data_IF_482169167274
#
_entry.id   IF_482169167274
#
_cell.length_a   1.000
_cell.length_b   1.000
_cell.length_c   1.000
_cell.angle_alpha   90.00
_cell.angle_beta   90.00
_cell.angle_gamma   90.00
#
_symmetry.space_group_name_H-M   'P 1'
#
loop_
_entity.id
_entity.type
_entity.pdbx_description
1 polymer ?
#
# COMPACT_ATOMS: atom_id res chain seq x y z
N UNK A 1 53.01 -49.68 49.53
CA UNK A 1 51.85 -48.37 49.84
C UNK A 1 51.73 -48.00 48.42
N UNK A 2 50.39 -48.44 47.74
CA UNK A 2 49.91 -47.28 46.60
C UNK A 2 48.74 -46.27 47.08
N UNK A 3 48.72 -45.09 46.91
CA UNK A 3 47.38 -44.17 46.99
C UNK A 3 46.71 -44.67 45.98
N UNK A 4 45.21 -44.34 46.37
CA UNK A 4 44.08 -44.82 45.41
C UNK A 4 43.69 -42.97 44.87
N UNK A 5 42.74 -42.81 44.19
CA UNK A 5 42.16 -41.88 43.96
C UNK A 5 42.04 -41.31 42.28
N UNK A 6 40.55 -41.35 41.61
CA UNK A 6 39.46 -41.54 41.75
C UNK A 6 38.66 -40.83 40.34
N UNK A 7 37.62 -41.74 40.02
CA UNK A 7 37.29 -41.58 38.75
C UNK A 7 36.45 -40.08 38.30
N UNK A 8 36.22 -38.97 37.35
CA UNK A 8 35.17 -38.48 37.69
C UNK A 8 35.05 -38.51 35.89
N UNK A 9 33.60 -39.10 36.36
CA UNK A 9 33.00 -39.04 34.49
C UNK A 9 32.43 -37.97 34.18
N UNK A 10 33.37 -37.23 33.21
CA UNK A 10 32.20 -36.01 32.68
C UNK A 10 30.98 -36.26 31.81
N UNK A 11 29.91 -35.83 32.12
CA UNK A 11 28.73 -35.72 31.18
C UNK A 11 29.22 -34.74 29.90
N UNK A 12 29.20 -35.14 28.85
CA UNK A 12 29.13 -34.00 27.50
C UNK A 12 27.73 -33.87 27.20
N UNK A 13 27.02 -33.09 27.82
CA UNK A 13 25.33 -32.39 27.50
C UNK A 13 25.81 -31.70 26.11
N UNK A 14 25.43 -32.35 24.90
CA UNK A 14 25.19 -31.53 23.64
C UNK A 14 24.06 -30.88 23.75
N UNK A 15 24.60 -29.66 23.62
CA UNK A 15 23.06 -28.51 23.48
C UNK A 15 22.89 -27.97 22.29
N UNK A 16 21.87 -28.63 21.28
CA UNK A 16 21.75 -28.07 19.98
C UNK A 16 20.64 -27.27 19.89
N UNK A 17 21.54 -25.62 19.94
CA UNK A 17 21.15 -25.01 19.47
C UNK A 17 20.25 -24.46 17.87
N UNK A 18 19.05 -24.88 17.85
CA UNK A 18 18.00 -24.78 17.16
C UNK A 18 18.20 -22.91 16.46
N UNK A 19 19.24 -22.56 15.58
CA UNK A 19 19.25 -21.21 15.07
C UNK A 19 18.17 -21.27 13.88
N UNK A 20 16.79 -20.99 14.56
CA UNK A 20 15.65 -20.33 13.72
C UNK A 20 16.39 -19.43 12.45
N UNK A 21 16.43 -19.70 11.30
CA UNK A 21 16.45 -18.68 10.17
C UNK A 21 15.59 -17.55 9.91
N UNK A 22 15.90 -16.75 9.42
CA UNK A 22 14.90 -15.37 9.34
C UNK A 22 13.83 -15.90 8.63
N UNK A 23 12.36 -15.82 9.41
CA UNK A 23 11.45 -15.64 8.73
C UNK A 23 11.55 -14.57 7.93
N UNK A 24 10.89 -14.61 6.43
CA UNK A 24 10.76 -13.97 5.27
C UNK A 24 9.60 -12.65 5.89
N UNK A 25 9.94 -11.26 5.83
CA UNK A 25 9.20 -10.14 6.14
C UNK A 25 10.34 -9.24 6.96
N UNK A 26 10.99 -9.80 7.93
CA UNK A 26 11.46 -8.73 8.78
C UNK A 26 12.26 -7.45 7.88
N UNK A 27 11.55 -6.12 8.22
CA UNK A 27 11.87 -5.23 8.10
C UNK A 27 13.37 -5.12 8.54
N UNK A 28 14.72 -4.58 8.19
CA UNK A 28 15.65 -4.65 8.96
C UNK A 28 15.36 -3.62 10.04
N UNK A 29 15.75 -3.79 11.08
CA UNK A 29 15.25 -3.04 12.65
C UNK A 29 13.93 -2.80 12.86
N UNK A 30 12.91 -3.90 12.75
CA UNK A 30 12.03 -4.08 13.41
C UNK A 30 11.94 -5.01 14.66
N UNK A 31 11.52 -4.96 16.03
CA UNK A 31 11.21 -5.71 17.20
C UNK A 31 9.81 -6.19 17.07
N UNK A 32 9.81 -7.15 17.94
CA UNK A 32 8.62 -7.61 17.58
C UNK A 32 8.57 -7.97 19.62
N UNK A 33 6.84 -7.71 20.18
CA UNK A 33 6.70 -7.06 21.30
C UNK A 33 5.43 -7.91 21.45
N UNK A 34 5.27 -8.15 22.52
CA UNK A 34 3.81 -9.25 23.05
C UNK A 34 2.29 -8.01 23.33
N UNK A 35 1.47 -9.06 23.46
CA UNK A 35 0.49 -7.99 23.61
C UNK A 35 0.57 -7.83 25.38
N UNK A 36 0.50 -6.13 25.23
CA UNK A 36 0.34 -5.47 27.01
C UNK A 36 2.17 -4.93 27.20
N UNK A 37 2.66 -5.56 25.93
CA UNK A 37 4.45 -4.95 26.26
C UNK A 37 4.52 -3.84 25.72
N UNK A 38 5.65 -3.01 26.43
CA UNK A 38 5.84 -1.50 25.70
C UNK A 38 6.91 -2.13 24.22
N UNK A 39 7.09 -0.70 24.02
CA UNK A 39 8.43 -1.08 22.92
C UNK A 39 9.86 -0.55 23.87
N UNK A 40 10.54 -1.29 23.31
CA UNK A 40 12.01 -1.17 23.96
C UNK A 40 12.57 0.60 23.96
N UNK A 41 12.90 0.90 24.82
CA UNK A 41 13.92 2.39 24.52
C UNK A 41 14.11 2.78 23.44
N UNK A 42 13.38 4.15 22.81
CA UNK A 42 14.51 4.54 22.09
C UNK A 42 13.14 3.92 20.47
N UNK A 43 12.25 3.49 20.83
CA UNK A 43 11.46 2.61 19.66
C UNK A 43 10.05 3.16 19.86
N UNK A 44 9.01 3.17 18.81
CA UNK A 44 7.70 3.56 18.76
C UNK A 44 7.22 2.14 18.05
N UNK A 45 5.84 1.95 18.19
CA UNK A 45 5.00 0.98 17.63
C UNK A 45 4.92 1.61 16.41
N UNK A 46 5.11 0.76 15.17
CA UNK A 46 4.98 1.20 14.18
C UNK A 46 3.43 0.28 13.68
N UNK A 47 3.38 -0.93 13.75
CA UNK A 47 2.21 -1.91 13.66
C UNK A 47 2.04 -2.52 14.92
N UNK A 48 1.03 -2.59 15.32
CA UNK A 48 0.34 -3.71 15.78
C UNK A 48 1.66 -5.24 16.35
N UNK A 49 2.04 -5.05 17.80
CA UNK A 49 3.25 -5.36 18.11
C UNK A 49 4.66 -5.75 17.92
N UNK A 50 4.79 -4.44 16.67
CA UNK A 50 5.80 -4.62 16.02
C UNK A 50 6.85 -2.93 16.43
N UNK A 51 7.77 -3.02 16.81
CA UNK A 51 8.74 -1.45 16.93
C UNK A 51 9.61 -1.24 16.08
N UNK A 52 9.89 0.10 16.09
CA UNK A 52 11.25 0.20 15.36
C UNK A 52 11.61 1.94 15.73
N UNK A 53 12.79 1.73 15.85
CA UNK A 53 13.82 2.76 16.28
C UNK A 53 13.96 3.65 14.98
N UNK A 54 14.01 5.48 15.09
CA UNK A 54 14.03 6.19 13.68
C UNK A 54 15.69 6.18 13.57
N UNK A 55 15.54 6.40 11.86
CA UNK A 55 16.88 6.49 11.99
C UNK A 55 17.88 8.03 11.95
N UNK A 56 16.84 8.63 12.55
CA UNK A 56 17.66 10.12 12.82
C UNK A 56 17.55 10.10 14.44
N UNK A 57 18.91 10.83 14.98
CA UNK A 57 18.48 11.38 16.67
C UNK A 57 17.30 11.71 16.20
N UNK A 58 16.53 11.64 17.64
CA UNK A 58 15.10 12.34 17.99
C UNK A 58 15.63 13.31 18.63
N UNK A 59 14.67 14.07 18.34
CA UNK A 59 14.80 15.74 18.93
C UNK A 59 14.43 15.21 20.40
N UNK A 60 14.72 16.29 20.92
CA UNK A 60 13.92 16.66 22.66
C UNK A 60 12.74 16.90 22.37
N UNK A 61 12.20 16.83 23.95
CA UNK A 61 11.00 17.36 23.71
C UNK A 61 10.73 18.69 23.48
N UNK A 62 11.26 19.36 24.12
CA UNK A 62 11.80 20.66 24.01
C UNK A 62 12.22 21.02 22.33
N UNK A 63 12.18 20.60 21.79
CA UNK A 63 13.09 21.40 19.95
C UNK A 63 11.54 20.52 19.36
N UNK A 64 11.11 19.46 19.57
CA UNK A 64 9.93 18.93 18.69
C UNK A 64 8.70 20.19 18.79
N UNK A 65 8.52 20.24 17.59
CA UNK A 65 7.45 22.04 17.32
C UNK A 65 6.74 21.42 16.72
N UNK A 66 6.22 19.93 16.24
CA UNK A 66 5.45 19.67 14.90
C UNK A 66 3.92 20.93 14.94
N UNK A 67 3.81 21.56 13.91
CA UNK A 67 2.30 22.01 13.55
C UNK A 67 1.47 21.69 12.93
N UNK A 68 0.26 20.73 14.34
CA UNK A 68 -0.70 20.35 13.85
C UNK A 68 -1.11 20.37 12.85
N UNK A 69 -1.84 19.76 11.62
CA UNK A 69 -2.78 20.14 10.90
C UNK A 69 -4.18 19.86 10.69
N UNK A 70 -4.49 19.01 12.21
CA UNK A 70 -5.99 18.75 12.50
C UNK A 70 -6.10 18.19 13.58
N UNK A 71 -7.32 19.75 13.50
CA UNK A 71 -8.04 19.14 15.38
C UNK A 71 -9.02 19.37 15.21
N UNK A 72 -10.15 17.97 15.27
CA UNK A 72 -11.65 17.69 15.68
C UNK A 72 -12.04 16.84 16.78
N UNK A 73 -13.35 16.63 17.11
CA UNK A 73 -14.00 15.99 18.40
C UNK A 73 -14.13 14.65 17.77
N UNK A 74 -13.68 13.36 18.03
CA UNK A 74 -13.86 12.34 17.74
C UNK A 74 -15.15 11.64 17.79
N UNK A 75 -16.07 10.84 16.97
CA UNK A 75 -16.98 10.22 17.09
C UNK A 75 -17.04 8.91 16.48
N UNK A 76 -16.74 7.42 17.52
CA UNK A 76 -16.25 6.08 17.05
C UNK A 76 -17.59 5.52 16.97
N UNK A 77 -17.66 5.25 15.63
CA UNK A 77 -19.24 4.66 15.10
C UNK A 77 -18.65 3.50 14.66
N UNK A 78 -18.34 2.41 15.35
CA UNK A 78 -18.06 1.24 14.82
C UNK A 78 -19.18 0.38 13.93
N UNK A 79 -20.08 0.76 14.01
CA UNK A 79 -21.06 -0.08 12.27
C UNK A 79 -22.06 1.28 12.04
N UNK A 80 -22.14 1.11 10.58
CA UNK A 80 -22.45 2.16 10.27
C UNK A 80 -24.44 1.65 9.96
N UNK A 81 -24.95 2.65 9.92
CA UNK A 81 -26.35 2.78 9.76
C UNK A 81 -26.83 2.12 9.07
N UNK A 82 -26.16 1.95 7.68
CA UNK A 82 -26.40 1.45 6.76
C UNK A 82 -25.15 0.84 6.31
N UNK A 83 -25.65 -0.43 5.04
CA UNK A 83 -24.23 -0.95 4.23
C UNK A 83 -23.66 -0.07 4.13
N UNK A 84 -22.26 -0.26 4.38
CA UNK A 84 -21.20 0.62 3.17
C UNK A 84 -20.53 0.00 2.10
N UNK A 85 -19.61 0.63 1.31
CA UNK A 85 -19.07 0.68 0.08
C UNK A 85 -17.86 1.07 0.17
N UNK A 86 -16.78 -0.40 0.43
CA UNK A 86 -15.12 0.56 0.76
C UNK A 86 -15.01 0.00 -0.74
N UNK A 87 -14.64 1.43 -1.03
CA UNK A 87 -14.21 1.92 -2.46
C UNK A 87 -11.87 0.99 -2.43
N UNK A 88 -11.77 0.90 -1.83
CA UNK A 88 -10.07 0.95 -1.32
C UNK A 88 -9.65 -0.37 -0.51
N UNK A 89 -9.84 -1.35 -0.98
CA UNK A 89 -9.84 -2.38 -0.17
C UNK A 89 -8.20 -3.21 -0.82
N UNK A 90 -7.26 -3.62 0.07
CA UNK A 90 -6.13 -4.51 -0.20
C UNK A 90 -5.71 -5.60 0.39
N UNK A 91 -7.40 -6.41 0.35
CA UNK A 91 -7.13 -7.94 0.64
C UNK A 91 -6.11 -8.77 0.56
N UNK A 92 -5.69 -9.21 0.89
CA UNK A 92 -5.39 -10.70 0.11
C UNK A 92 -5.91 -11.58 -0.26
N UNK A 93 -6.18 -11.97 -1.22
CA UNK A 93 -7.27 -12.82 -1.84
C UNK A 93 -6.34 -13.90 -2.66
N UNK A 94 -6.04 -15.45 -2.17
CA UNK A 94 -5.02 -16.12 -2.57
C UNK A 94 -5.68 -17.58 -2.83
N UNK A 95 -7.19 -17.84 -2.13
CA UNK A 95 -7.58 -18.30 -1.89
C UNK A 95 -9.50 -18.51 -0.91
N UNK A 96 -9.64 -19.86 -1.06
CA UNK A 96 -11.07 -19.72 -0.22
C UNK A 96 -10.69 -19.29 1.49
N UNK A 97 -9.59 -19.49 1.99
CA UNK A 97 -9.21 -19.32 3.17
C UNK A 97 -9.46 -17.73 3.33
N UNK A 98 -8.30 -17.25 2.61
CA UNK A 98 -8.55 -15.77 2.88
C UNK A 98 -9.52 -15.15 2.38
N UNK A 99 -10.80 -15.42 1.62
CA UNK A 99 -11.69 -15.17 1.33
C UNK A 99 -12.87 -14.98 2.20
N UNK A 100 -12.80 -16.03 3.21
CA UNK A 100 -13.44 -16.33 4.64
C UNK A 100 -13.19 -15.42 5.74
N UNK A 101 -11.98 -15.24 5.92
CA UNK A 101 -11.58 -14.05 6.32
C UNK A 101 -11.39 -12.76 6.07
N UNK A 102 -12.05 -12.25 5.28
CA UNK A 102 -12.13 -11.40 4.56
C UNK A 102 -13.75 -10.90 4.75
N UNK A 103 -14.91 -12.21 4.18
CA UNK A 103 -16.14 -12.08 4.66
C UNK A 103 -16.46 -11.84 6.22
N UNK A 104 -15.76 -12.58 7.13
CA UNK A 104 -15.68 -12.00 8.73
C UNK A 104 -15.09 -10.88 9.00
N UNK A 105 -14.24 -10.48 8.15
CA UNK A 105 -13.83 -8.99 8.75
C UNK A 105 -14.74 -7.55 8.06
N UNK A 106 -15.83 -8.63 7.37
CA UNK A 106 -16.78 -6.99 6.31
C UNK A 106 -18.05 -7.12 7.65
N UNK A 107 -18.08 -8.62 7.97
CA UNK A 107 -19.65 -8.46 8.73
C UNK A 107 -19.50 -7.91 10.11
N UNK A 108 -17.89 -8.15 10.27
CA UNK A 108 -17.61 -7.32 12.02
C UNK A 108 -18.03 -5.51 11.92
N UNK A 109 -17.98 -5.38 10.56
CA UNK A 109 -17.67 -3.90 10.84
C UNK A 109 -19.47 -3.43 9.89
N UNK A 110 -19.97 -4.45 9.48
CA UNK A 110 -20.94 -3.72 8.68
C UNK A 110 -20.84 -3.44 7.18
N UNK A 111 -19.50 -3.92 6.10
CA UNK A 111 -19.20 -3.44 5.15
C UNK A 111 -20.01 -4.41 4.52
N UNK A 112 -21.28 -3.84 3.36
CA UNK A 112 -22.01 -4.38 2.48
C UNK A 112 -21.14 -5.04 1.35
N UNK A 113 -20.02 -3.96 0.68
CA UNK A 113 -19.42 -4.28 -0.46
C UNK A 113 -18.50 -3.61 -0.54
N UNK A 114 -16.93 -4.52 -0.60
CA UNK A 114 -15.45 -4.64 -0.68
C UNK A 114 -15.22 -4.15 -2.57
N UNK A 115 -14.61 -3.19 -3.01
CA UNK A 115 -13.83 -3.27 -4.25
C UNK A 115 -12.26 -3.54 -4.14
N UNK A 116 -11.89 -4.37 -4.51
CA UNK A 116 -10.19 -4.53 -4.10
C UNK A 116 -9.60 -3.81 -5.22
N UNK A 117 -8.69 -3.61 -4.92
CA UNK A 117 -7.63 -2.13 -5.32
C UNK A 117 -6.21 -2.97 -5.95
N UNK A 118 -6.56 -4.11 -5.96
CA UNK A 118 -5.03 -4.71 -6.37
C UNK A 118 -3.93 -4.78 -7.51
N UNK A 119 -4.64 -3.94 -8.42
CA UNK A 119 -3.66 -3.86 -9.76
C UNK A 119 -3.57 -5.01 -10.01
N UNK A 120 -4.42 -5.64 -9.85
CA UNK A 120 -4.38 -7.34 -11.05
C UNK A 120 -5.23 -7.14 -12.21
N UNK A 121 -4.72 -7.98 -13.55
CA UNK A 121 -4.87 -8.10 -14.52
C UNK A 121 -4.81 -9.60 -14.92
N UNK A 122 -5.48 -9.45 -16.41
CA UNK A 122 -5.54 -10.71 -17.25
C UNK A 122 -5.45 -12.25 -16.41
N UNK A 123 -4.66 -13.07 -16.37
CA UNK A 123 -4.79 -14.63 -15.76
C UNK A 123 -5.19 -14.07 -14.24
N UNK A 124 -4.55 -13.47 -13.84
CA UNK A 124 -4.47 -13.33 -12.05
C UNK A 124 -5.52 -13.01 -12.15
N UNK A 125 -6.30 -11.94 -12.53
CA UNK A 125 -7.72 -11.32 -12.58
C UNK A 125 -9.15 -12.12 -13.10
N UNK A 126 -8.99 -12.72 -13.32
CA UNK A 126 -9.90 -14.00 -13.89
C UNK A 126 -9.89 -15.37 -12.68
N UNK A 127 -8.53 -15.31 -12.31
CA UNK A 127 -8.52 -16.22 -11.33
C UNK A 127 -9.43 -15.96 -9.67
N UNK A 128 -8.89 -14.61 -9.52
CA UNK A 128 -9.50 -14.08 -8.75
C UNK A 128 -10.85 -13.81 -8.97
N UNK A 129 -11.44 -12.62 -9.67
CA UNK A 129 -13.06 -13.65 -10.02
C UNK A 129 -13.14 -14.61 -10.22
N UNK A 130 -12.61 -15.67 -10.35
CA UNK A 130 -13.48 -16.92 -10.27
C UNK A 130 -13.60 -17.56 -8.79
N UNK A 131 -12.53 -17.08 -8.14
CA UNK A 131 -12.63 -17.65 -6.30
C UNK A 131 -13.54 -17.12 -5.59
N UNK A 132 -14.29 -15.23 -6.14
CA UNK A 132 -15.18 -14.45 -5.94
C UNK A 132 -16.42 -15.67 -6.31
N UNK A 133 -16.76 -15.75 -7.14
CA UNK A 133 -17.82 -16.49 -7.97
C UNK A 133 -17.92 -17.59 -7.64
N UNK A 134 -17.00 -18.44 -7.41
CA UNK A 134 -17.46 -19.49 -6.51
C UNK A 134 -18.23 -19.63 -5.27
N UNK A 135 -17.94 -18.71 -4.70
CA UNK A 135 -18.28 -18.58 -3.31
C UNK A 135 -19.84 -17.72 -3.08
N UNK A 136 -20.79 -18.54 -2.84
CA UNK A 136 -22.34 -17.99 -2.70
C UNK A 136 -22.60 -16.78 -2.00
N UNK A 137 -21.66 -16.80 -0.79
CA UNK A 137 -21.93 -15.74 0.03
C UNK A 137 -20.94 -14.33 -0.15
N UNK A 138 -20.13 -14.26 -0.85
CA UNK A 138 -18.99 -13.25 -0.94
C UNK A 138 -19.28 -13.08 -2.98
N UNK A 139 -20.00 -13.31 -3.91
CA UNK A 139 -19.91 -13.03 -5.23
C UNK A 139 -20.56 -11.98 -5.35
N UNK A 140 -21.78 -11.54 -4.66
CA UNK A 140 -22.36 -10.03 -4.44
C UNK A 140 -22.01 -9.10 -3.09
N UNK A 141 -20.61 -9.29 -2.93
CA UNK A 141 -20.35 -8.35 -1.89
C UNK A 141 -18.64 -8.13 -2.43
N UNK A 142 -18.22 -8.85 -3.04
CA UNK A 142 -16.61 -8.42 -3.77
C UNK A 142 -16.41 -8.33 -5.54
N UNK A 143 -15.95 -7.02 -5.28
CA UNK A 143 -15.79 -6.47 -6.73
C UNK A 143 -14.35 -5.87 -7.16
N UNK A 144 -13.46 -6.11 -8.06
CA UNK A 144 -12.16 -5.61 -8.40
C UNK A 144 -11.99 -5.03 -9.03
N UNK A 145 -10.95 -3.94 -9.32
CA UNK A 145 -10.56 -3.36 -10.38
C UNK A 145 -9.45 -3.79 -11.18
N UNK A 146 -9.31 -3.41 -12.54
CA UNK A 146 -7.92 -3.95 -13.39
C UNK A 146 -7.13 -3.54 -13.09
N UNK A 147 -5.43 -3.67 -12.94
CA UNK A 147 -4.31 -2.57 -13.13
C UNK A 147 -3.92 -2.88 -14.32
N UNK A 148 -2.72 -1.44 -14.09
CA UNK A 148 -2.23 -1.41 -15.67
C UNK A 148 -0.72 -1.67 -15.10
N UNK A 149 0.27 -2.28 -16.24
CA UNK A 149 1.59 -2.45 -15.85
C UNK A 149 2.25 -0.89 -16.79
N UNK A 150 3.02 -0.49 -15.45
CA UNK A 150 3.74 0.58 -16.50
C UNK A 150 5.15 0.74 -16.31
N UNK A 151 5.33 0.85 -17.29
CA UNK A 151 6.83 0.62 -17.59
C UNK A 151 7.24 0.22 -18.85
N UNK A 152 8.86 0.63 -19.28
CA UNK A 152 9.15 0.28 -20.99
C UNK A 152 8.26 0.32 -22.07
N UNK A 153 7.54 1.53 -21.71
CA UNK A 153 6.82 2.37 -22.66
C UNK A 153 7.11 2.31 -24.25
N UNK A 154 7.80 1.10 -24.28
CA UNK A 154 7.97 0.27 -26.03
C UNK A 154 6.72 0.70 -27.11
N UNK A 155 6.82 0.68 -27.99
CA UNK A 155 5.95 0.95 -29.17
C UNK A 155 4.96 -0.26 -29.56
N UNK A 156 3.63 -0.06 -29.23
CA UNK A 156 2.92 -0.72 -28.93
C UNK A 156 2.04 -1.02 -27.64
N UNK A 157 2.99 -0.65 -26.48
CA UNK A 157 2.76 -0.45 -25.08
C UNK A 157 1.13 -0.34 -24.96
N UNK A 158 0.80 0.85 -25.29
CA UNK A 158 -0.83 1.56 -24.96
C UNK A 158 -2.23 1.02 -25.28
N UNK A 159 -1.54 0.12 -26.77
CA UNK A 159 -2.42 -0.32 -27.55
C UNK A 159 -2.48 -2.13 -26.68
N UNK A 160 -1.54 -2.29 -26.13
CA UNK A 160 -1.58 -3.88 -25.63
C UNK A 160 -2.37 -3.18 -24.14
N UNK A 161 -2.10 -2.32 -23.25
CA UNK A 161 -3.02 -1.78 -22.51
C UNK A 161 -4.02 -1.33 -22.19
N UNK A 162 -4.54 -0.85 -23.23
CA UNK A 162 -5.86 -0.58 -23.95
C UNK A 162 -6.98 -2.55 -24.13
N UNK A 163 -6.08 -3.17 -24.82
CA UNK A 163 -6.64 -4.24 -24.86
C UNK A 163 -6.89 -5.11 -23.72
N UNK A 164 -5.69 -5.06 -22.84
CA UNK A 164 -5.81 -6.02 -21.68
C UNK A 164 -6.93 -5.51 -20.96
N UNK A 165 -7.24 -3.95 -20.58
CA UNK A 165 -8.59 -3.41 -20.25
C UNK A 165 -9.54 -3.49 -20.45
N UNK A 166 -9.98 -3.63 -21.87
CA UNK A 166 -10.86 -4.15 -22.40
C UNK A 166 -11.35 -5.49 -22.08
N UNK A 167 -10.34 -6.29 -22.07
CA UNK A 167 -10.28 -7.63 -21.87
C UNK A 167 -11.02 -8.17 -20.15
N UNK A 168 -10.52 -7.08 -19.32
CA UNK A 168 -10.71 -7.94 -17.68
C UNK A 168 -11.54 -7.06 -17.57
N UNK A 169 -12.11 -6.01 -18.30
CA UNK A 169 -13.56 -4.97 -17.77
C UNK A 169 -14.96 -6.01 -18.38
N UNK A 170 -14.52 -6.84 -19.38
CA UNK A 170 -15.42 -7.87 -20.21
C UNK A 170 -15.28 -9.02 -19.31
N UNK A 171 -14.24 -9.31 -18.57
CA UNK A 171 -14.44 -10.72 -17.90
C UNK A 171 -14.85 -10.03 -16.30
N UNK A 172 -15.40 -9.25 -15.99
CA UNK A 172 -16.19 -8.97 -14.89
C UNK A 172 -15.33 -7.83 -13.96
N UNK A 173 -13.96 -6.83 -14.00
CA UNK A 173 -13.39 -5.74 -13.57
C UNK A 173 -14.61 -4.63 -13.90
N UNK A 174 -14.54 -3.79 -12.26
CA UNK A 174 -15.77 -2.74 -12.56
C UNK A 174 -14.68 -1.35 -12.58
N UNK A 175 -13.89 -0.86 -12.66
CA UNK A 175 -12.81 0.19 -12.77
C UNK A 175 -11.57 -0.78 -12.99
N UNK A 176 -10.61 0.66 -13.09
CA UNK A 176 -9.36 0.90 -13.34
C UNK A 176 -8.54 1.18 -12.16
N UNK A 177 -7.69 0.60 -10.97
CA UNK A 177 -6.80 1.09 -10.47
C UNK A 177 -6.81 -0.26 -9.14
N UNK A 178 -5.84 0.44 -8.08
CA UNK A 178 -5.63 1.39 -7.81
C UNK A 178 -4.18 1.91 -8.82
N UNK A 179 -4.03 3.01 -9.92
CA UNK A 179 -3.17 3.62 -9.92
C UNK A 179 -1.63 4.18 -8.93
N UNK A 180 -1.45 3.06 -9.01
CA UNK A 180 0.11 3.72 -8.09
C UNK A 180 0.49 5.05 -7.87
N UNK A 181 0.75 5.67 -6.70
CA UNK A 181 1.45 6.87 -6.41
C UNK A 181 2.86 6.84 -7.03
N UNK A 182 3.43 5.66 -7.96
CA UNK A 182 4.37 5.67 -8.49
C UNK A 182 4.04 6.24 -9.77
N UNK A 183 3.38 6.40 -10.34
CA UNK A 183 2.82 7.02 -11.72
C UNK A 183 3.04 8.48 -11.48
N UNK A 184 4.00 9.47 -12.16
CA UNK A 184 4.02 10.47 -11.74
C UNK A 184 5.33 11.06 -10.77
N UNK A 185 5.14 10.07 -9.70
CA UNK A 185 6.57 10.27 -8.83
C UNK A 185 7.62 9.36 -9.29
N UNK A 186 7.80 8.20 -9.72
CA UNK A 186 9.11 7.04 -9.69
C UNK A 186 9.70 6.91 -10.97
N UNK A 187 8.02 6.24 -11.77
CA UNK A 187 8.20 5.63 -12.81
C UNK A 187 8.62 6.12 -14.04
N UNK A 188 9.42 5.37 -14.69
CA UNK A 188 10.33 6.18 -15.97
C UNK A 188 10.00 5.82 -17.02
N UNK A 189 10.37 6.17 -18.16
CA UNK A 189 10.12 5.90 -19.72
C UNK A 189 11.50 5.29 -20.10
N UNK A 190 11.73 4.61 -21.72
CA UNK A 190 12.58 3.80 -21.73
C UNK A 190 13.79 4.52 -22.24
N UNK A 191 13.79 6.11 -22.30
CA UNK A 191 14.53 7.04 -22.23
C UNK A 191 15.10 7.63 -20.80
N UNK A 192 14.67 7.25 -19.55
CA UNK A 192 14.95 7.65 -18.66
C UNK A 192 13.88 8.80 -17.66
N UNK A 193 13.70 9.15 -18.70
CA UNK A 193 12.66 10.93 -18.33
C UNK A 193 11.30 10.06 -17.33
N UNK A 194 10.99 10.75 -16.26
CA UNK A 194 9.65 10.32 -16.05
C UNK A 194 8.81 10.29 -16.82
N UNK A 195 7.81 9.52 -16.21
CA UNK A 195 5.96 9.30 -16.61
C UNK A 195 5.22 10.32 -15.89
N UNK A 196 4.74 11.58 -16.61
CA UNK A 196 4.00 12.20 -15.83
C UNK A 196 2.79 12.18 -15.78
N UNK A 197 2.15 12.43 -14.44
CA UNK A 197 0.75 11.68 -14.95
C UNK A 197 -0.61 12.19 -15.71
N UNK A 198 0.22 13.56 -16.21
CA UNK A 198 -0.87 14.00 -18.00
C UNK A 198 0.08 13.61 -19.27
N UNK A 199 0.97 12.72 -19.11
CA UNK A 199 1.72 12.50 -20.16
C UNK A 199 0.78 11.84 -20.91
N UNK A 200 1.00 12.80 -22.61
CA UNK A 200 0.07 12.22 -23.26
C UNK A 200 -0.02 10.77 -24.24
N UNK A 201 0.69 9.86 -23.92
CA UNK A 201 1.16 8.99 -24.15
C UNK A 201 0.05 7.76 -23.27
N UNK A 202 -0.70 8.28 -22.70
CA UNK A 202 -2.02 7.77 -21.27
C UNK A 202 -3.16 8.09 -21.75
N UNK A 203 -3.18 9.33 -22.53
CA UNK A 203 -4.87 9.59 -22.96
C UNK A 203 -5.54 8.52 -23.41
N UNK A 204 -4.67 7.61 -24.41
CA UNK A 204 -5.90 6.52 -24.73
C UNK A 204 -6.70 5.57 -23.60
N UNK A 205 -5.80 5.41 -22.74
CA UNK A 205 -5.85 4.45 -21.17
C UNK A 205 -7.58 5.25 -20.81
N UNK A 206 -7.20 6.40 -20.83
CA UNK A 206 -8.54 7.37 -20.02
C UNK A 206 -9.44 7.43 -20.73
N UNK A 207 -9.05 8.02 -22.60
CA UNK A 207 -10.71 7.47 -23.38
C UNK A 207 -10.91 5.73 -23.13
N UNK A 208 -10.54 5.11 -23.26
CA UNK A 208 -10.74 3.49 -23.24
C UNK A 208 -11.88 3.74 -21.76
N UNK A 209 -11.31 3.57 -20.42
CA UNK A 209 -12.31 4.01 -19.09
C UNK A 209 -13.16 4.95 -19.30
N UNK A 210 -13.31 6.34 -20.37
CA UNK A 210 -14.84 6.75 -20.72
C UNK A 210 -15.60 6.12 -21.78
N UNK A 211 -15.31 5.46 -22.49
CA UNK A 211 -15.63 4.31 -23.69
C UNK A 211 -16.41 3.21 -22.69
N UNK A 212 -15.60 2.71 -22.26
CA UNK A 212 -15.89 1.51 -20.81
C UNK A 212 -17.52 1.84 -20.04
N UNK A 213 -17.39 3.32 -19.79
CA UNK A 213 -18.04 3.42 -18.70
C UNK A 213 -17.79 3.22 -17.28
N UNK A 214 -16.22 2.71 -16.95
CA UNK A 214 -15.88 2.52 -15.64
C UNK A 214 -14.84 3.46 -15.34
N UNK A 215 -15.04 3.54 -13.56
CA UNK A 215 -13.92 4.96 -12.99
C UNK A 215 -12.68 4.21 -13.01
N UNK A 216 -11.74 5.24 -12.71
CA UNK A 216 -10.71 5.16 -12.50
C UNK A 216 -9.86 5.64 -11.52
N UNK A 217 -9.62 5.18 -10.50
CA UNK A 217 -8.96 4.85 -9.07
C UNK A 217 -7.57 5.14 -8.95
N UNK A 218 -7.11 6.23 -8.55
CA UNK A 218 -5.76 6.96 -8.56
C UNK A 218 -5.17 7.73 -7.61
N UNK A 219 -4.25 7.23 -7.18
CA UNK A 219 -3.26 7.62 -5.93
C UNK A 219 -2.02 8.45 -6.56
N UNK A 220 -2.55 9.31 -6.16
CA UNK A 220 -1.59 10.63 -6.45
C UNK A 220 -0.86 11.20 -5.56
N UNK A 221 0.90 11.26 -5.11
CA UNK A 221 1.78 12.22 -4.42
C UNK A 221 1.48 10.81 -2.89
N UNK A 222 1.57 11.66 -1.93
CA UNK A 222 1.88 11.44 -0.48
C UNK A 222 1.67 12.49 0.26
N UNK A 223 1.38 12.61 1.74
CA UNK A 223 1.42 13.64 2.15
C UNK A 223 2.48 14.73 2.48
N UNK A 224 1.67 15.88 2.00
CA UNK A 224 2.95 16.93 1.30
C UNK A 224 4.25 17.14 2.67
N UNK A 225 4.06 16.81 3.25
CA UNK A 225 5.25 17.04 4.36
C UNK A 225 6.74 15.89 4.09
N UNK A 226 5.87 15.08 2.89
CA UNK A 226 6.97 14.22 2.70
C UNK A 226 7.87 14.85 1.27
N UNK A 227 7.48 16.10 0.81
CA UNK A 227 8.06 16.59 0.04
C UNK A 227 8.86 17.85 0.44
N UNK A 228 8.89 18.20 1.72
CA UNK A 228 9.41 19.08 2.42
C UNK A 228 10.88 18.57 3.21
N UNK A 229 11.66 19.71 3.58
CA UNK A 229 12.37 19.21 4.27
C UNK A 229 12.24 18.84 5.65
N UNK A 230 13.20 17.82 6.09
CA UNK A 230 13.08 16.92 6.65
C UNK A 230 13.77 17.62 8.63
N UNK A 231 13.02 19.09 8.99
CA UNK A 231 13.40 19.83 10.49
C UNK A 231 12.14 19.38 11.61
N UNK A 232 12.74 20.06 12.84
CA UNK A 232 12.01 19.55 13.89
C UNK A 232 10.20 20.49 13.57
N UNK A 233 9.76 21.01 12.90
CA UNK A 233 8.82 21.85 12.20
C UNK A 233 7.97 21.07 11.78
N UNK A 234 8.77 19.65 10.86
CA UNK A 234 7.19 18.91 10.01
C UNK A 234 7.31 17.75 11.08
N UNK A 235 5.74 18.46 10.52
CA UNK A 235 4.67 16.79 12.01
C UNK A 235 4.64 15.50 11.17
N UNK A 236 5.50 15.06 10.00
CA UNK A 236 5.90 13.89 9.67
C UNK A 236 7.07 13.36 10.08
N UNK A 237 7.86 13.98 10.92
CA UNK A 237 9.34 13.92 11.18
C UNK A 237 9.97 12.41 11.81
N UNK A 238 8.87 12.61 12.63
CA UNK A 238 8.80 10.51 13.40
C UNK A 238 8.80 10.09 12.13
N UNK A 239 7.29 9.91 11.71
CA UNK A 239 7.39 8.80 10.34
C UNK A 239 8.59 8.55 9.12
N UNK A 240 9.12 9.87 8.65
CA UNK A 240 10.04 10.33 7.95
C UNK A 240 11.37 9.32 8.70
N UNK A 241 11.20 9.45 9.72
CA UNK A 241 12.95 9.25 10.95
C UNK A 241 12.69 7.76 10.80
N UNK A 242 11.58 6.95 10.87
CA UNK A 242 11.07 5.71 10.50
C UNK A 242 10.88 5.05 9.16
N UNK A 243 10.95 5.62 8.22
CA UNK A 243 11.03 4.98 6.94
C UNK A 243 11.31 6.32 5.65
N UNK A 244 12.75 6.64 5.77
CA UNK A 244 13.15 7.52 4.85
C UNK A 244 12.94 7.04 3.51
N UNK A 245 12.43 5.97 3.03
CA UNK A 245 11.75 5.91 1.70
C UNK A 245 10.64 6.83 0.79
N UNK A 246 9.88 7.20 2.45
CA UNK A 246 8.85 8.36 1.94
C UNK A 246 9.71 9.72 1.97
N UNK A 247 10.53 10.06 1.85
CA UNK A 247 11.42 11.43 1.58
C UNK A 247 11.13 11.81 -0.07
N UNK A 248 10.72 12.55 -0.30
CA UNK A 248 11.02 12.98 -1.55
C UNK A 248 11.89 14.44 -1.79
N UNK A 249 12.98 14.16 -1.88
CA UNK A 249 13.69 15.24 -2.08
C UNK A 249 13.49 15.80 -3.63
N UNK A 250 13.52 16.93 -3.44
CA UNK A 250 13.35 18.03 -5.15
C UNK A 250 13.62 17.90 -6.24
N UNK A 251 15.22 17.46 -5.58
CA UNK A 251 16.61 16.96 -6.60
C UNK A 251 16.43 15.59 -7.55
N UNK A 252 15.53 15.16 -6.75
CA UNK A 252 14.77 13.39 -7.36
C UNK A 252 13.51 12.90 -7.80
N UNK A 253 12.92 14.09 -7.32
CA UNK A 253 11.49 13.63 -7.08
C UNK A 253 10.46 14.81 -7.89
N UNK A 254 9.56 15.23 -8.43
CA UNK A 254 8.96 16.28 -8.65
C UNK A 254 8.21 16.71 -7.59
N UNK A 255 7.96 17.98 -7.21
CA UNK A 255 7.41 18.63 -5.80
C UNK A 255 5.92 18.40 -6.07
N UNK A 256 5.29 18.03 -4.89
CA UNK A 256 3.84 18.44 -4.28
C UNK A 256 2.94 18.96 -5.44
N UNK A 257 3.22 20.16 -5.68
CA UNK A 257 2.39 20.90 -6.72
C UNK A 257 2.52 20.55 -7.94
N UNK A 258 3.83 19.77 -8.19
CA UNK A 258 3.70 19.48 -9.76
C UNK A 258 2.59 18.44 -9.78
N UNK A 259 3.03 17.47 -9.08
CA UNK A 259 1.78 16.03 -9.06
C UNK A 259 0.85 16.56 -9.15
N UNK A 260 0.09 17.61 -8.29
CA UNK A 260 -1.27 17.95 -8.15
C UNK A 260 -1.21 18.52 -9.56
N UNK A 261 -0.57 19.57 -9.97
CA UNK A 261 -1.07 20.06 -11.69
C UNK A 261 -1.35 19.05 -12.67
N UNK A 262 -0.25 18.10 -12.52
CA UNK A 262 -0.24 17.02 -13.62
C UNK A 262 -1.84 15.80 -13.86
N UNK A 263 -1.79 15.67 -12.50
CA UNK A 263 -3.17 15.36 -11.79
C UNK A 263 -4.56 15.90 -12.86
N UNK A 264 -4.71 17.64 -12.12
CA UNK A 264 -5.45 18.21 -12.59
C UNK A 264 -5.96 18.28 -13.91
N UNK A 265 -4.47 18.46 -14.73
CA UNK A 265 -4.86 18.50 -15.92
C UNK A 265 -4.80 17.02 -16.92
N UNK A 266 -4.39 16.12 -16.48
CA UNK A 266 -5.16 15.17 -16.69
C UNK A 266 -6.38 15.08 -16.83
N UNK A 267 -7.10 15.41 -15.46
CA UNK A 267 -8.91 15.71 -15.48
C UNK A 267 -9.52 16.39 -15.98
N UNK A 268 -9.03 17.86 -16.32
CA UNK A 268 -9.24 18.47 -17.40
C UNK A 268 -9.78 18.16 -19.21
N UNK A 269 -8.49 17.39 -19.50
CA UNK A 269 -8.03 16.74 -20.93
C UNK A 269 -9.30 15.46 -21.07
N UNK A 270 -9.43 14.87 -19.89
CA UNK A 270 -10.43 13.83 -20.13
C UNK A 270 -11.74 13.90 -18.62
N UNK A 271 -12.98 15.02 -19.33
CA UNK A 271 -13.99 15.09 -18.94
C UNK A 271 -15.01 14.28 -18.85
N UNK A 272 -14.91 13.25 -19.69
CA UNK A 272 -15.88 11.76 -19.60
C UNK A 272 -15.44 10.67 -18.79
N UNK A 273 -14.09 11.00 -17.92
CA UNK A 273 -13.76 9.41 -17.31
C UNK A 273 -14.13 10.18 -16.17
N UNK A 274 -14.75 8.82 -15.14
CA UNK A 274 -15.22 9.20 -13.79
C UNK A 274 -13.78 8.93 -13.49
N UNK A 275 -12.94 9.73 -12.62
CA UNK A 275 -11.84 9.95 -11.71
C UNK A 275 -12.24 9.56 -10.26
N UNK A 276 -11.45 8.67 -9.76
CA UNK A 276 -11.50 8.64 -8.03
C UNK A 276 -10.33 9.07 -7.62
N UNK A 277 -10.20 9.79 -6.42
CA UNK A 277 -8.84 10.04 -6.05
C UNK A 277 -8.74 9.27 -4.64
N UNK A 278 -7.75 8.94 -4.13
CA UNK A 278 -7.23 8.03 -2.97
C UNK A 278 -7.01 9.52 -2.35
N UNK A 279 -7.21 8.97 -0.52
CA UNK A 279 -6.36 10.00 0.31
C UNK A 279 -7.12 11.02 0.45
N UNK A 280 -8.74 11.80 0.54
CA UNK A 280 -9.03 13.07 0.19
C UNK A 280 -8.53 14.08 -0.92
N UNK A 281 -8.02 13.46 -1.95
CA UNK A 281 -7.64 14.25 -3.06
C UNK A 281 -7.19 13.76 -4.10
#
# INVERSE_FOLDING_TARGET
>A
MKPRFALFSALIGLAFGLLAGPVAGQRPNTVGIRPGEQCPAGMTEIRPLQCMAPQLEAPSILDYRPRSTLVVPEHPIPRPKYPAIDFHGHPRLDGPESLAELEAAMDRIGLGVMIVASNVRGERLREMLALIQASPTMRDRVRVFTGIEFGNLEPGWVERAVAQIEADVAAGAVGIGEISKSLGLSIRKSDGSRLAIDDPVLDPIWEAAARLGVPVFIHTADPAEFFRELDYSNERWLELALFPNRRYPQDEYPSFEQLLAERDNLFRRHPRTTFVTAHLG
#
